data_IF_480880621359
#
_entry.id   IF_480880621359
#
_cell.length_a   1.000
_cell.length_b   1.000
_cell.length_c   1.000
_cell.angle_alpha   90.00
_cell.angle_beta   90.00
_cell.angle_gamma   90.00
#
_symmetry.space_group_name_H-M   'P 1'
#
loop_
_entity.id
_entity.type
_entity.pdbx_description
1 polymer ?
#
# COMPACT_ATOMS: atom_id res chain seq x y z
N UNK A 1 -5.53 40.87 -38.52
CA UNK A 1 -6.15 40.05 -37.43
C UNK A 1 -5.69 38.96 -36.86
N UNK A 2 -5.37 37.72 -37.43
CA UNK A 2 -5.20 36.66 -37.28
C UNK A 2 -3.95 36.12 -36.49
N UNK A 3 -2.82 37.43 -36.23
CA UNK A 3 -1.64 37.00 -35.36
C UNK A 3 -1.87 36.90 -34.16
N UNK A 4 -2.59 38.31 -33.37
CA UNK A 4 -3.34 38.92 -32.29
C UNK A 4 -3.99 37.98 -31.67
N UNK A 5 -4.96 37.19 -32.24
CA UNK A 5 -6.27 35.95 -31.88
C UNK A 5 -5.25 34.83 -31.40
N UNK A 6 -3.84 34.66 -31.90
CA UNK A 6 -3.10 33.44 -31.81
C UNK A 6 -2.54 33.50 -30.21
N UNK A 7 -2.05 34.88 -30.06
CA UNK A 7 -0.99 34.98 -28.75
C UNK A 7 -1.99 35.32 -27.63
N UNK A 8 -3.41 35.73 -27.74
CA UNK A 8 -4.47 35.69 -26.75
C UNK A 8 -4.53 34.37 -26.32
N UNK A 9 -4.64 33.19 -27.18
CA UNK A 9 -5.06 31.82 -26.99
C UNK A 9 -3.87 31.05 -26.24
N UNK A 10 -2.54 31.53 -26.77
CA UNK A 10 -1.15 31.05 -26.25
C UNK A 10 -1.23 31.41 -24.60
N UNK A 11 -1.68 32.81 -23.95
CA UNK A 11 -1.59 32.98 -23.30
C UNK A 11 -2.79 32.18 -22.09
N UNK A 12 -3.89 31.46 -22.31
CA UNK A 12 -4.83 31.32 -21.47
C UNK A 12 -4.37 29.72 -21.28
N UNK A 13 -3.21 29.03 -22.22
CA UNK A 13 -3.10 27.96 -21.80
C UNK A 13 -1.68 27.72 -20.64
N UNK A 14 -1.48 28.91 -20.11
CA UNK A 14 -0.76 28.95 -19.06
C UNK A 14 -1.09 29.13 -17.61
N UNK A 15 -2.00 29.17 -17.43
CA UNK A 15 -2.83 29.61 -16.08
C UNK A 15 -3.21 27.97 -15.57
N UNK A 16 -2.77 27.23 -15.84
CA UNK A 16 -3.45 25.44 -15.45
C UNK A 16 -2.60 24.91 -14.88
N UNK A 17 -2.31 25.31 -13.53
CA UNK A 17 -1.71 24.44 -12.71
C UNK A 17 -1.42 25.17 -11.07
N UNK A 18 -2.58 25.54 -10.53
CA UNK A 18 -2.21 25.61 -9.43
C UNK A 18 -3.87 25.65 -8.71
N UNK A 19 -3.96 23.86 -8.55
CA UNK A 19 -4.69 23.65 -7.91
C UNK A 19 -4.86 23.77 -6.25
N UNK A 20 -5.55 25.37 -5.76
CA UNK A 20 -5.28 25.45 -4.32
C UNK A 20 -6.04 24.73 -3.41
N UNK A 21 -6.64 23.14 -3.64
CA UNK A 21 -7.26 22.49 -3.08
C UNK A 21 -6.31 21.37 -2.58
N UNK A 22 -5.24 21.15 -2.92
CA UNK A 22 -4.02 20.51 -2.37
C UNK A 22 -3.76 20.82 -1.01
N UNK A 23 -4.34 19.84 -0.18
CA UNK A 23 -3.83 20.16 1.03
C UNK A 23 -2.49 19.41 1.77
N UNK A 24 -2.12 20.10 2.16
CA UNK A 24 -0.66 19.64 2.66
C UNK A 24 -0.81 19.38 4.15
N UNK A 25 -0.42 18.35 4.66
CA UNK A 25 0.10 17.84 5.75
C UNK A 25 1.12 17.74 6.70
N UNK A 26 1.67 17.99 7.71
CA UNK A 26 2.74 17.44 8.60
C UNK A 26 2.78 16.13 9.43
N UNK A 27 3.45 15.47 9.14
CA UNK A 27 3.30 14.13 10.17
C UNK A 27 4.28 14.18 10.99
N UNK A 28 3.40 14.36 12.64
CA UNK A 28 4.35 14.04 13.45
C UNK A 28 4.44 13.09 14.23
N UNK A 29 5.30 12.24 14.78
CA UNK A 29 5.79 10.98 14.95
C UNK A 29 5.41 10.64 16.62
N UNK A 30 4.23 10.23 17.00
CA UNK A 30 3.84 10.03 18.50
C UNK A 30 4.22 8.41 19.30
N UNK A 31 4.76 7.77 18.06
CA UNK A 31 4.91 6.16 18.84
C UNK A 31 5.90 5.85 17.66
N UNK A 32 7.18 4.72 18.24
CA UNK A 32 7.74 3.73 17.69
C UNK A 32 7.61 2.86 18.05
N UNK A 33 7.95 1.13 17.46
CA UNK A 33 7.65 0.36 17.99
C UNK A 33 8.63 -0.77 17.46
N UNK A 34 8.76 -1.95 17.65
CA UNK A 34 9.78 -2.97 17.62
C UNK A 34 9.07 -3.89 15.91
N UNK A 35 9.59 -4.09 14.95
CA UNK A 35 9.01 -4.61 13.59
C UNK A 35 10.40 -5.66 13.35
N UNK A 36 9.89 -6.47 13.05
CA UNK A 36 11.22 -7.45 12.19
C UNK A 36 11.85 -6.83 11.20
N UNK A 37 13.21 -7.15 11.15
CA UNK A 37 14.02 -6.44 9.99
C UNK A 37 14.12 -6.61 9.31
N UNK A 38 14.39 -8.20 8.61
CA UNK A 38 13.92 -9.02 8.12
C UNK A 38 13.08 -8.99 7.33
N UNK A 39 11.53 -8.78 7.47
CA UNK A 39 10.21 -8.35 6.63
C UNK A 39 10.96 -7.59 5.70
N UNK A 40 10.34 -7.75 4.71
CA UNK A 40 10.13 -6.95 3.26
C UNK A 40 9.00 -6.12 3.34
N UNK A 41 8.30 -5.31 3.89
CA UNK A 41 6.92 -5.03 3.91
C UNK A 41 6.66 -4.03 2.81
N UNK A 42 5.49 -4.65 1.95
CA UNK A 42 4.96 -4.48 0.58
C UNK A 42 3.46 -3.51 1.10
N UNK A 43 2.82 -4.18 2.28
CA UNK A 43 1.61 -3.39 3.10
C UNK A 43 1.01 -3.94 4.25
N UNK A 44 0.82 -3.02 4.88
CA UNK A 44 0.61 -2.56 6.04
C UNK A 44 -0.29 -2.02 6.82
N UNK A 45 -1.43 -2.55 7.12
CA UNK A 45 -2.74 -1.86 7.67
C UNK A 45 -3.25 -2.33 8.97
N UNK A 46 -4.38 -1.68 9.60
CA UNK A 46 -4.73 -2.52 10.31
C UNK A 46 -6.64 -2.45 10.12
N UNK A 47 -6.86 -3.54 10.44
CA UNK A 47 -8.46 -3.72 10.56
C UNK A 47 -8.46 -4.77 11.78
N UNK A 48 -9.45 -3.61 12.86
CA UNK A 48 -10.40 -4.07 14.06
C UNK A 48 -9.50 -4.53 15.38
N UNK A 49 -8.88 -3.39 14.85
CA UNK A 49 -7.76 -2.77 16.14
C UNK A 49 -6.53 -4.76 16.14
N UNK A 50 -6.54 -5.20 15.04
CA UNK A 50 -5.51 -5.78 14.24
C UNK A 50 -4.13 -5.14 13.47
N UNK A 51 -2.99 -5.44 13.53
CA UNK A 51 -2.26 -5.37 12.30
C UNK A 51 -1.98 -6.46 11.58
N UNK A 52 -1.84 -6.28 10.18
CA UNK A 52 -1.71 -6.86 9.25
C UNK A 52 -0.67 -6.21 8.34
N UNK A 53 0.19 -7.55 7.85
CA UNK A 53 1.56 -7.49 7.02
C UNK A 53 1.80 -7.63 5.96
N UNK A 54 1.93 -7.82 5.04
CA UNK A 54 2.33 -8.37 3.38
C UNK A 54 3.87 -8.27 3.64
N UNK A 55 4.20 -9.16 2.90
CA UNK A 55 6.34 -9.49 2.68
C UNK A 55 6.73 -9.52 1.30
N UNK A 56 7.44 -9.13 0.65
CA UNK A 56 7.88 -9.12 -0.62
C UNK A 56 9.28 -10.28 -0.31
N UNK A 57 9.75 -10.42 -1.64
CA UNK A 57 10.72 -11.14 -1.66
C UNK A 57 10.29 -12.40 -2.06
N UNK A 58 10.97 -13.53 -2.99
CA UNK A 58 10.80 -14.65 -3.70
C UNK A 58 11.57 -15.78 -2.96
N UNK A 59 10.99 -16.66 -2.70
CA UNK A 59 11.27 -17.65 -1.34
C UNK A 59 11.37 -17.44 0.08
N UNK A 60 10.55 -16.00 0.36
CA UNK A 60 10.48 -15.00 1.74
C UNK A 60 8.94 -14.90 1.99
N UNK A 61 8.25 -14.32 0.77
CA UNK A 61 7.00 -13.67 0.64
C UNK A 61 5.79 -14.07 2.02
N UNK A 62 5.40 -13.56 2.18
CA UNK A 62 4.19 -13.67 3.58
C UNK A 62 3.48 -12.62 3.62
N UNK A 63 1.82 -13.18 3.83
CA UNK A 63 0.85 -12.42 4.98
C UNK A 63 0.97 -12.89 6.13
N UNK A 64 1.02 -11.83 7.23
CA UNK A 64 0.79 -11.60 8.45
C UNK A 64 -0.14 -11.10 9.49
N UNK A 65 -0.47 -11.93 10.44
CA UNK A 65 -0.27 -10.59 11.77
C UNK A 65 0.36 -10.37 12.91
N UNK A 66 0.12 -9.40 13.00
CA UNK A 66 1.71 -8.93 13.82
C UNK A 66 1.26 -8.05 14.95
N UNK A 67 2.11 -8.14 16.36
CA UNK A 67 1.45 -7.43 17.39
C UNK A 67 2.20 -6.43 17.14
N UNK A 68 1.47 -5.03 17.46
CA UNK A 68 1.86 -3.72 17.68
C UNK A 68 3.07 -3.32 18.15
N UNK A 69 2.77 -4.35 19.55
CA UNK A 69 3.78 -2.95 20.29
C UNK A 69 5.16 -4.30 20.62
N UNK A 70 4.99 -5.38 20.36
CA UNK A 70 6.42 -6.20 20.35
C UNK A 70 6.90 -6.51 19.14
N UNK A 71 6.29 -6.46 17.88
CA UNK A 71 6.43 -6.70 16.44
C UNK A 71 6.54 -8.17 16.57
N UNK A 72 5.79 -9.08 17.08
CA UNK A 72 6.01 -10.26 17.03
C UNK A 72 5.43 -10.83 15.86
N UNK A 73 5.19 -11.85 15.11
CA UNK A 73 4.33 -12.57 14.40
C UNK A 73 3.63 -13.56 15.10
N UNK A 74 1.93 -13.33 15.11
CA UNK A 74 0.72 -14.50 16.05
C UNK A 74 0.64 -15.14 14.79
N UNK A 75 0.63 -14.85 13.45
CA UNK A 75 -0.03 -15.53 12.46
C UNK A 75 0.55 -15.77 10.65
N UNK A 76 0.91 -16.54 9.76
CA UNK A 76 1.68 -15.93 9.23
C UNK A 76 1.33 -17.24 8.07
N UNK A 77 0.46 -17.12 6.88
CA UNK A 77 0.76 -17.30 5.70
C UNK A 77 2.13 -17.21 4.61
N UNK A 78 2.96 -18.69 3.90
CA UNK A 78 4.00 -18.33 3.16
C UNK A 78 3.33 -18.40 1.91
N UNK A 79 4.17 -18.17 0.89
CA UNK A 79 3.82 -18.31 -0.72
C UNK A 79 4.62 -18.74 -0.99
N UNK A 80 4.34 -19.69 -2.16
CA UNK A 80 5.47 -20.27 -2.85
C UNK A 80 6.78 -19.18 -3.45
N UNK A 81 7.97 -20.31 -3.78
CA UNK A 81 9.14 -19.13 -4.08
C UNK A 81 8.68 -18.37 -5.53
N UNK A 82 8.03 -18.68 -6.43
CA UNK A 82 7.60 -18.14 -7.43
C UNK A 82 6.57 -16.86 -6.78
N UNK A 83 6.22 -16.65 -6.23
CA UNK A 83 5.28 -14.88 -6.25
C UNK A 83 6.67 -14.47 -5.05
N UNK A 84 6.35 -12.75 -5.48
CA UNK A 84 6.77 -11.92 -4.93
C UNK A 84 5.53 -11.13 -4.39
N UNK A 85 5.11 -11.14 -2.97
CA UNK A 85 3.89 -10.62 -2.60
C UNK A 85 3.97 -8.72 -2.94
N UNK A 86 2.67 -8.19 -2.88
CA UNK A 86 2.92 -6.89 -3.15
C UNK A 86 1.89 -6.55 -1.35
N UNK A 87 1.34 -5.34 -2.20
CA UNK A 87 0.28 -4.72 -1.36
C UNK A 87 -0.88 -5.98 -1.15
N UNK A 88 -1.59 -5.78 0.33
CA UNK A 88 -2.84 -6.38 0.49
C UNK A 88 -3.79 -5.05 1.26
N UNK A 89 -5.03 -5.70 0.77
CA UNK A 89 -6.12 -5.14 1.84
C UNK A 89 -7.21 -5.83 1.97
N UNK A 90 -8.07 -5.88 3.18
CA UNK A 90 -9.64 -6.46 3.52
C UNK A 90 -10.14 -5.50 2.96
N UNK A 91 -11.45 -5.86 2.22
CA UNK A 91 -12.68 -5.56 1.90
C UNK A 91 -13.89 -6.15 1.77
N UNK A 92 -14.68 -5.99 2.75
CA UNK A 92 -15.80 -6.62 2.99
C UNK A 92 -15.36 -7.81 3.75
N UNK A 93 -15.85 -9.06 3.52
CA UNK A 93 -15.44 -10.24 3.78
C UNK A 93 -14.11 -11.02 3.59
N UNK A 94 -13.52 -10.05 2.48
CA UNK A 94 -12.32 -11.09 1.92
C UNK A 94 -11.05 -10.07 1.91
N UNK A 95 -9.92 -11.16 1.97
CA UNK A 95 -8.32 -10.48 1.88
C UNK A 95 -7.90 -10.29 0.60
N UNK A 96 -7.70 -9.67 0.00
CA UNK A 96 -7.39 -9.41 -1.34
C UNK A 96 -5.68 -9.56 -1.19
N UNK A 97 -4.88 -9.82 -1.82
CA UNK A 97 -3.33 -10.22 -2.03
C UNK A 97 -2.73 -9.95 -3.70
N UNK A 98 -1.95 -9.11 -3.59
CA UNK A 98 -1.57 -8.85 -5.29
C UNK A 98 0.24 -9.53 -5.02
N UNK A 99 0.32 -9.66 -6.20
CA UNK A 99 1.58 -10.41 -6.12
C UNK A 99 2.37 -9.50 -7.59
N UNK A 100 3.71 -9.26 -7.64
CA UNK A 100 4.45 -8.79 -8.41
C UNK A 100 4.97 -9.45 -9.83
N UNK A 101 4.78 -9.28 -10.92
CA UNK A 101 4.64 -10.03 -12.39
C UNK A 101 4.09 -11.21 -12.27
N UNK A 102 3.36 -11.96 -11.25
CA UNK A 102 3.08 -13.35 -12.37
C UNK A 102 1.40 -12.97 -12.60
N UNK A 103 1.27 -11.54 -12.75
CA UNK A 103 -0.06 -11.78 -12.98
C UNK A 103 -1.29 -12.10 -12.40
N UNK A 104 -0.93 -12.23 -10.71
CA UNK A 104 -1.64 -13.50 -9.78
C UNK A 104 -2.14 -12.37 -9.01
N UNK A 105 -3.89 -12.85 -8.04
CA UNK A 105 -3.54 -12.51 -6.94
C UNK A 105 -4.87 -13.71 -6.05
N UNK A 106 -4.19 -13.64 -4.95
CA UNK A 106 -4.85 -14.36 -3.66
C UNK A 106 -6.60 -13.42 -3.44
N UNK A 107 -7.40 -14.41 -2.84
CA UNK A 107 -8.53 -14.13 -2.06
C UNK A 107 -8.69 -14.96 -1.37
N UNK A 108 -8.53 -14.58 0.21
CA UNK A 108 -8.95 -15.40 1.26
C UNK A 108 -10.35 -15.06 2.10
N UNK A 109 -10.74 -15.51 2.65
CA UNK A 109 -12.18 -15.28 3.77
C UNK A 109 -11.38 -14.33 4.98
N UNK A 110 -11.91 -13.03 5.15
CA UNK A 110 -11.18 -12.68 6.28
C UNK A 110 -11.63 -13.69 7.18
N UNK A 111 -12.26 -14.21 7.91
CA UNK A 111 -12.90 -14.58 8.89
C UNK A 111 -11.87 -16.12 9.25
N UNK A 112 -11.46 -16.69 8.22
CA UNK A 112 -10.85 -18.08 8.68
C UNK A 112 -9.01 -18.26 8.35
N UNK A 113 -8.70 -16.23 8.35
CA UNK A 113 -7.59 -15.81 8.34
C UNK A 113 -6.65 -16.17 9.80
#
# INVERSE_FOLDING_TARGET
>A
MGKFLLVILSSFMLLSCTDPSVKMYKLDVVAEYAHDTEAYTQGLFFEDGQMYESTGRNGASSFRKVDLVTGEVLDIIRFDDKYFIEGSVMFGDNLYILTWETNTAFVYDAKTL
#
